data_IF_906181363427
#
_entry.id   IF_906181363427
#
_cell.length_a   1.000
_cell.length_b   1.000
_cell.length_c   1.000
_cell.angle_alpha   90.00
_cell.angle_beta   90.00
_cell.angle_gamma   90.00
#
_symmetry.space_group_name_H-M   'P 1'
#
loop_
_entity.id
_entity.type
_entity.pdbx_description
1 polymer ?
#
# COMPACT_ATOMS: atom_id res chain seq x y z
N UNK A 1 3.97 6.87 -10.54
CA UNK A 1 2.82 7.54 -9.38
C UNK A 1 2.00 7.91 -9.89
N UNK A 2 1.93 9.06 -10.57
CA UNK A 2 0.66 9.44 -11.18
C UNK A 2 -0.34 9.10 -11.88
N UNK A 3 -0.16 8.12 -12.53
CA UNK A 3 -1.24 7.19 -13.16
C UNK A 3 -1.98 6.23 -11.53
N UNK A 4 -1.25 5.79 -10.76
CA UNK A 4 -1.79 5.79 -9.74
C UNK A 4 -3.05 6.07 -8.83
N UNK A 5 -2.26 7.47 -8.68
CA UNK A 5 -2.88 8.50 -7.73
C UNK A 5 -4.46 8.89 -8.71
N UNK A 6 -4.25 9.12 -9.95
CA UNK A 6 -5.75 9.03 -10.75
C UNK A 6 -6.70 8.32 -10.74
N UNK A 7 -5.78 6.67 -10.66
CA UNK A 7 -6.98 5.66 -10.63
C UNK A 7 -7.73 5.65 -9.27
N UNK A 8 -6.85 6.60 -7.87
CA UNK A 8 -6.88 6.29 -6.43
C UNK A 8 -8.51 7.37 -6.27
N UNK A 9 -8.13 8.43 -7.44
CA UNK A 9 -8.91 9.58 -6.96
C UNK A 9 -10.27 9.35 -8.14
N UNK A 10 -10.25 8.01 -8.87
CA UNK A 10 -11.61 7.32 -9.93
C UNK A 10 -12.42 6.63 -9.15
N UNK A 11 -12.10 6.57 -7.91
CA UNK A 11 -13.21 5.86 -7.13
C UNK A 11 -13.89 6.56 -6.54
N UNK A 12 -15.24 6.10 -6.79
CA UNK A 12 -16.25 6.66 -6.43
C UNK A 12 -16.42 7.32 -4.61
N UNK A 13 -16.39 6.08 -3.69
CA UNK A 13 -15.78 6.54 -2.23
C UNK A 13 -14.87 7.40 -1.96
N UNK A 14 -13.85 7.77 -2.71
CA UNK A 14 -12.28 7.86 -2.87
C UNK A 14 -12.36 9.16 -1.66
N UNK A 15 -11.44 9.37 -0.56
CA UNK A 15 -10.83 10.34 0.28
C UNK A 15 -9.63 10.49 0.14
N UNK A 16 -9.00 12.13 0.95
CA UNK A 16 -8.06 12.35 1.22
C UNK A 16 -7.16 10.83 1.77
N UNK A 17 -7.00 10.63 2.86
CA UNK A 17 -6.50 9.36 4.53
C UNK A 17 -6.06 8.41 3.21
N UNK A 18 -7.46 8.29 2.30
CA UNK A 18 -7.40 6.96 1.35
C UNK A 18 -6.39 7.19 0.51
N UNK A 19 -6.40 7.63 -0.23
CA UNK A 19 -5.46 8.15 -1.15
C UNK A 19 -4.03 8.12 -0.90
N UNK A 20 -3.89 8.49 0.44
CA UNK A 20 -2.66 9.57 1.02
C UNK A 20 -2.16 7.94 1.82
N UNK A 21 -2.80 7.25 2.33
CA UNK A 21 -2.48 5.60 2.41
C UNK A 21 -2.15 4.31 1.59
N UNK A 22 -2.89 4.67 0.71
CA UNK A 22 -2.30 3.52 -0.59
C UNK A 22 -1.23 4.12 -1.36
N UNK A 23 -0.97 5.59 -1.44
CA UNK A 23 0.55 6.23 -1.98
C UNK A 23 1.25 6.04 -1.43
N UNK A 24 1.30 6.08 -0.05
CA UNK A 24 2.34 5.62 0.81
C UNK A 24 2.98 3.98 1.14
N UNK A 25 1.96 3.28 1.06
CA UNK A 25 2.31 1.70 0.91
C UNK A 25 3.18 1.37 -0.90
N UNK A 26 2.31 2.24 -1.59
CA UNK A 26 2.83 1.84 -3.46
C UNK A 26 4.60 2.67 -3.23
N UNK A 27 4.68 3.43 -2.31
CA UNK A 27 6.00 3.83 -2.74
C UNK A 27 7.17 2.99 -2.18
N UNK A 28 6.72 2.34 -1.09
CA UNK A 28 7.60 0.85 -0.85
C UNK A 28 8.72 0.78 -1.74
N UNK A 29 8.14 0.17 -3.09
CA UNK A 29 8.74 -0.70 -3.80
C UNK A 29 7.70 -0.59 -5.13
N UNK A 30 8.25 -0.97 -6.43
CA UNK A 30 7.52 -0.87 -7.73
C UNK A 30 6.34 -1.98 -7.60
N UNK A 31 6.13 -3.32 -7.29
CA UNK A 31 5.45 -4.37 -6.75
C UNK A 31 4.53 -4.30 -6.23
N UNK A 32 4.43 -3.30 -5.41
CA UNK A 32 3.71 -2.23 -4.46
C UNK A 32 2.51 -1.77 -5.25
N UNK A 33 3.26 -0.93 -5.97
CA UNK A 33 3.15 0.22 -7.05
C UNK A 33 2.02 -0.33 -7.54
N UNK A 34 2.64 -1.26 -8.97
CA UNK A 34 1.99 -2.11 -9.77
C UNK A 34 0.98 -3.13 -9.43
N UNK A 35 0.68 -3.79 -8.10
CA UNK A 35 -0.04 -4.54 -7.98
C UNK A 35 -1.11 -3.80 -7.61
N UNK A 36 -1.19 -2.12 -7.48
CA UNK A 36 -2.09 -1.64 -6.76
C UNK A 36 -2.96 -1.00 -8.05
N UNK A 37 -2.15 -0.65 -9.13
CA UNK A 37 -2.66 -0.61 -10.63
C UNK A 37 -3.50 -1.53 -11.01
N UNK A 38 -2.92 -2.71 -10.96
CA UNK A 38 -3.77 -4.11 -11.46
C UNK A 38 -5.01 -4.29 -10.62
N UNK A 39 -5.22 -4.11 -9.66
CA UNK A 39 -6.27 -4.31 -8.75
C UNK A 39 -7.35 -3.27 -9.15
N UNK A 40 -7.28 -2.07 -9.47
CA UNK A 40 -8.08 -0.83 -9.45
C UNK A 40 -8.51 -1.41 -10.91
N UNK A 41 -7.39 -1.40 -11.65
CA UNK A 41 -8.13 -1.21 -13.14
C UNK A 41 -8.73 -2.98 -13.61
N UNK A 42 -8.69 -3.89 -12.83
CA UNK A 42 -9.50 -5.10 -12.95
C UNK A 42 -10.84 -4.82 -12.27
N UNK A 43 -10.23 -4.41 -11.55
CA UNK A 43 -11.74 -3.99 -10.90
C UNK A 43 -12.66 -2.44 -10.27
N UNK A 44 -13.16 -2.12 -12.04
CA UNK A 44 -13.81 -0.71 -11.78
C UNK A 44 -14.87 -0.18 -11.25
N UNK A 45 -15.13 -1.15 -10.36
CA UNK A 45 -16.11 -0.84 -9.22
C UNK A 45 -15.93 -0.53 -8.23
N UNK A 46 -14.84 -1.47 -7.53
CA UNK A 46 -14.12 -1.64 -6.33
C UNK A 46 -14.01 -0.11 -5.36
N UNK A 47 -14.74 -0.26 -4.56
CA UNK A 47 -14.68 0.51 -3.25
C UNK A 47 -13.51 0.96 -2.57
N UNK A 48 -13.07 2.29 -1.99
CA UNK A 48 -11.70 1.96 -1.24
C UNK A 48 -11.59 1.38 0.13
N UNK A 49 -12.65 0.63 0.46
CA UNK A 49 -12.63 -0.27 1.53
C UNK A 49 -12.04 -1.81 0.76
N UNK A 50 -12.34 -2.24 -0.76
CA UNK A 50 -12.09 -3.22 -1.29
C UNK A 50 -10.94 -3.30 -1.68
N UNK A 51 -9.62 -1.83 -2.09
CA UNK A 51 -8.55 -1.31 -2.06
C UNK A 51 -7.75 -1.81 -0.82
N UNK A 52 -8.88 -1.15 0.18
CA UNK A 52 -7.40 -1.42 1.22
C UNK A 52 -7.53 -3.02 1.78
N UNK A 53 -8.57 -3.49 1.71
CA UNK A 53 -8.55 -5.39 1.80
C UNK A 53 -7.84 -5.91 0.97
N UNK A 54 -7.53 -5.63 -0.35
CA UNK A 54 -6.35 -5.90 -1.09
C UNK A 54 -4.98 -5.36 -0.51
N UNK A 55 -4.52 -4.38 -0.48
CA UNK A 55 -3.71 -4.27 -0.11
C UNK A 55 -3.25 -4.73 1.43
N UNK A 56 -3.85 -4.52 2.29
CA UNK A 56 -3.57 -5.51 3.80
C UNK A 56 -3.51 -6.86 3.71
N UNK A 57 -4.27 -7.37 2.64
CA UNK A 57 -3.86 -8.59 2.56
C UNK A 57 -2.52 -9.61 1.91
N UNK A 58 -2.01 -8.26 1.17
CA UNK A 58 -0.66 -9.05 0.61
C UNK A 58 0.18 -8.85 2.00
N UNK A 59 1.25 -10.29 1.36
CA UNK A 59 2.35 -10.62 2.19
C UNK A 59 2.74 -9.56 2.95
N UNK A 60 3.72 -8.64 1.80
CA UNK A 60 4.45 -7.43 2.16
C UNK A 60 3.76 -6.52 2.79
N UNK A 61 2.87 -6.31 3.30
CA UNK A 61 2.04 -4.90 4.38
C UNK A 61 2.74 -5.05 5.12
N UNK A 62 3.06 -5.64 6.01
CA UNK A 62 3.60 -6.16 7.30
C UNK A 62 5.16 -6.46 7.27
N UNK A 63 5.66 -6.88 6.36
CA UNK A 63 7.12 -7.28 6.08
C UNK A 63 7.72 -6.30 6.74
N UNK A 64 7.64 -4.54 6.29
CA UNK A 64 8.29 -3.51 6.69
C UNK A 64 8.23 -3.13 8.27
N UNK A 65 7.56 -3.47 9.36
CA UNK A 65 7.54 -3.33 10.16
C UNK A 65 8.10 -4.61 11.00
N UNK A 66 8.21 -5.62 10.44
CA UNK A 66 9.24 -6.75 11.23
C UNK A 66 10.38 -6.61 10.53
N UNK A 67 10.70 -5.27 9.71
CA UNK A 67 12.66 -4.87 9.53
C UNK A 67 12.68 -4.24 10.18
N UNK A 68 12.08 -2.74 10.97
CA UNK A 68 12.50 -2.38 11.67
C UNK A 68 12.48 -2.79 12.52
N UNK A 69 11.42 -3.49 13.32
CA UNK A 69 11.85 -4.19 14.63
C UNK A 69 12.90 -5.07 14.71
N UNK A 70 13.24 -5.85 13.90
CA UNK A 70 14.58 -6.88 13.74
C UNK A 70 15.91 -6.07 13.77
N UNK A 71 15.96 -4.89 13.33
CA UNK A 71 16.88 -3.71 13.17
C UNK A 71 17.23 -3.44 14.75
N UNK A 72 16.03 -3.28 14.93
CA UNK A 72 16.38 -3.13 16.85
C UNK A 72 16.62 -4.06 17.76
N UNK A 73 16.64 -4.75 17.33
CA UNK A 73 17.01 -6.10 17.94
C UNK A 73 18.75 -6.25 18.17
N UNK A 74 19.20 -6.13 16.96
CA UNK A 74 20.45 -6.43 16.51
C UNK A 74 21.61 -5.32 16.87
N UNK A 75 21.50 -4.31 16.96
CA UNK A 75 22.13 -2.91 17.77
C UNK A 75 22.01 -3.09 19.20
N UNK A 76 21.06 -3.47 19.78
CA UNK A 76 21.06 -3.66 21.47
C UNK A 76 22.42 -4.98 22.33
N UNK A 77 22.25 -5.88 21.03
CA UNK A 77 23.34 -6.97 21.74
C UNK A 77 24.93 -6.67 21.27
N UNK A 78 25.07 -5.76 21.06
CA UNK A 78 26.63 -4.79 20.71
C UNK A 78 26.92 -4.16 22.00
N UNK A 79 25.93 -3.37 22.73
CA UNK A 79 26.83 -2.65 24.54
C UNK A 79 26.89 -3.43 25.61
#
# INVERSE_FOLDING_TARGET
>A
MDRLIELLNSISDSYYDFVVGVINYAKRNDDNRNAMISFIENNPKALSSDVLEYMISRKDYFDHAQRISGVAKQTKSQV
#
